data_IF_161530516595
#
_entry.id   IF_161530516595
#
_cell.length_a   1.000
_cell.length_b   1.000
_cell.length_c   1.000
_cell.angle_alpha   90.00
_cell.angle_beta   90.00
_cell.angle_gamma   90.00
#
_symmetry.space_group_name_H-M   'P 1'
#
loop_
_entity.id
_entity.type
_entity.pdbx_description
1 polymer ?
#
# COMPACT_ATOMS: atom_id res chain seq x y z
N UNK A 1 7.73 17.29 -30.70
CA UNK A 1 6.92 16.61 -30.95
C UNK A 1 5.80 16.96 -30.72
N UNK A 2 5.94 16.93 -28.79
CA UNK A 2 4.81 16.54 -28.04
C UNK A 2 3.67 17.90 -28.21
N UNK A 3 4.29 19.48 -28.40
CA UNK A 3 3.47 20.17 -28.66
C UNK A 3 2.52 19.90 -30.03
N UNK A 4 3.21 19.69 -30.85
CA UNK A 4 2.44 19.00 -32.34
C UNK A 4 0.95 17.90 -32.12
N UNK A 5 1.52 17.02 -31.10
CA UNK A 5 0.34 16.10 -30.38
C UNK A 5 -0.59 16.89 -29.43
N UNK A 6 -0.18 18.25 -29.07
CA UNK A 6 -1.99 18.48 -28.58
C UNK A 6 -1.26 19.13 -26.75
N UNK A 7 -0.26 18.51 -26.48
CA UNK A 7 0.17 18.58 -24.98
C UNK A 7 0.75 20.58 -25.10
N UNK A 8 0.52 20.98 -23.56
CA UNK A 8 0.29 22.36 -23.87
C UNK A 8 1.89 22.16 -23.30
N UNK A 9 2.45 22.83 -23.29
CA UNK A 9 4.13 23.43 -22.30
C UNK A 9 4.45 25.11 -22.58
N UNK A 10 3.41 25.51 -21.72
CA UNK A 10 3.94 27.31 -21.89
C UNK A 10 5.46 27.59 -22.01
N UNK A 11 6.45 26.55 -21.66
CA UNK A 11 7.99 27.44 -21.74
C UNK A 11 8.66 25.99 -22.34
N UNK A 12 8.83 25.93 -23.33
CA UNK A 12 9.12 24.28 -23.62
C UNK A 12 10.43 24.37 -23.72
N UNK A 13 11.53 25.54 -23.41
CA UNK A 13 12.78 25.37 -23.22
C UNK A 13 13.44 25.04 -21.68
N UNK A 14 12.43 25.26 -20.87
CA UNK A 14 12.91 24.76 -19.68
C UNK A 14 12.18 23.25 -19.17
N UNK A 15 11.60 22.72 -20.08
CA UNK A 15 11.23 21.42 -19.84
C UNK A 15 12.72 20.22 -20.41
N UNK A 16 12.83 19.19 -19.87
CA UNK A 16 13.30 18.29 -19.99
C UNK A 16 12.89 17.00 -19.95
N UNK A 17 13.22 16.56 -21.54
CA UNK A 17 12.28 14.92 -21.87
C UNK A 17 13.77 14.46 -22.60
N UNK A 18 13.88 13.50 -21.21
CA UNK A 18 15.11 12.77 -21.55
C UNK A 18 15.21 12.04 -22.77
N UNK A 19 15.91 11.26 -23.47
CA UNK A 19 16.05 10.72 -24.60
C UNK A 19 15.35 9.01 -24.71
N UNK A 20 15.46 7.96 -23.49
CA UNK A 20 14.85 7.66 -22.90
C UNK A 20 13.14 7.61 -23.04
N UNK A 21 12.83 8.65 -23.14
CA UNK A 21 11.48 8.63 -22.88
C UNK A 21 10.48 8.43 -24.17
N UNK A 22 9.63 6.86 -24.22
CA UNK A 22 8.60 6.75 -25.58
C UNK A 22 7.74 7.82 -25.20
N UNK A 23 7.91 8.62 -26.30
CA UNK A 23 6.33 10.24 -26.54
C UNK A 23 5.66 9.19 -27.03
N UNK A 24 5.41 8.30 -27.38
CA UNK A 24 3.99 7.85 -27.46
C UNK A 24 3.35 7.23 -26.58
N UNK A 25 3.76 7.39 -25.38
CA UNK A 25 3.14 7.30 -23.92
C UNK A 25 2.83 8.62 -23.72
N UNK A 26 2.72 9.42 -24.12
CA UNK A 26 2.83 10.56 -23.69
C UNK A 26 1.29 10.64 -23.99
N UNK A 27 -0.11 11.22 -23.98
CA UNK A 27 -0.96 11.84 -24.62
C UNK A 27 -1.34 13.50 -24.78
N UNK A 28 -1.72 13.53 -25.56
CA UNK A 28 -1.91 14.89 -26.32
C UNK A 28 -2.69 16.11 -26.34
N UNK A 29 -4.05 14.98 -25.79
CA UNK A 29 -5.60 15.61 -24.75
C UNK A 29 -5.56 16.14 -23.52
N UNK A 30 -5.49 17.28 -23.25
CA UNK A 30 -5.60 18.06 -21.97
C UNK A 30 -4.29 17.88 -21.25
N UNK A 31 -3.51 17.22 -21.37
CA UNK A 31 -1.91 17.25 -20.66
C UNK A 31 -0.92 18.42 -21.09
N UNK A 32 -1.03 18.95 -19.58
CA UNK A 32 -0.30 20.39 -19.48
C UNK A 32 1.56 19.87 -18.62
N UNK A 33 1.74 20.62 -19.09
CA UNK A 33 3.80 20.62 -18.39
C UNK A 33 4.00 21.66 -18.20
N UNK A 34 4.20 21.78 -16.77
CA UNK A 34 4.84 23.20 -16.58
C UNK A 34 6.22 23.66 -16.22
N UNK A 35 6.30 25.02 -16.36
CA UNK A 35 7.97 24.69 -16.52
C UNK A 35 8.82 24.35 -15.65
N UNK A 36 10.17 23.91 -16.08
CA UNK A 36 10.79 22.86 -15.25
C UNK A 36 10.93 22.08 -14.64
N UNK A 37 9.79 21.66 -15.55
CA UNK A 37 9.82 19.80 -15.18
C UNK A 37 10.83 19.24 -15.82
N UNK A 38 10.78 17.71 -15.05
CA UNK A 38 11.96 16.86 -15.76
C UNK A 38 11.08 15.66 -16.12
N UNK A 39 11.37 14.67 -17.34
CA UNK A 39 10.45 13.73 -17.02
C UNK A 39 11.45 12.64 -17.86
N UNK A 40 11.55 11.40 -17.27
CA UNK A 40 12.90 10.71 -16.98
C UNK A 40 12.02 8.72 -17.28
N UNK A 41 12.79 8.10 -18.01
CA UNK A 41 12.71 6.48 -18.09
C UNK A 41 11.25 6.24 -18.90
N UNK A 42 11.75 5.10 -19.64
CA UNK A 42 11.29 4.31 -21.13
C UNK A 42 9.24 4.03 -20.93
N UNK A 43 9.28 3.65 -19.20
CA UNK A 43 7.76 3.04 -18.42
C UNK A 43 7.17 4.21 -18.65
N UNK A 44 7.57 5.74 -18.80
CA UNK A 44 7.29 7.09 -18.19
C UNK A 44 5.45 6.70 -18.86
N UNK A 45 4.24 6.96 -18.38
CA UNK A 45 3.12 6.76 -19.04
C UNK A 45 2.19 8.34 -18.57
N UNK A 46 1.79 8.89 -18.98
CA UNK A 46 1.51 10.27 -19.25
C UNK A 46 -0.28 10.62 -20.47
N UNK A 47 -0.97 9.81 -19.24
CA UNK A 47 -2.77 10.02 -20.28
C UNK A 47 -3.17 11.29 -20.06
N UNK A 48 -4.52 11.35 -20.86
CA UNK A 48 -5.37 12.49 -20.92
C UNK A 48 -5.23 13.47 -19.48
N UNK A 49 -5.39 14.45 -19.69
CA UNK A 49 -5.92 15.68 -18.85
C UNK A 49 -4.91 15.48 -18.14
N UNK A 50 -3.74 14.94 -17.69
CA UNK A 50 -2.39 14.92 -16.29
C UNK A 50 -2.03 16.81 -16.51
N UNK A 51 -1.38 17.08 -15.23
CA UNK A 51 -1.15 18.39 -15.16
C UNK A 51 0.19 17.74 -14.27
N UNK A 52 1.59 18.68 -14.84
CA UNK A 52 2.73 18.33 -14.06
C UNK A 52 3.06 19.56 -14.06
N UNK A 53 3.21 19.85 -12.73
CA UNK A 53 4.03 20.83 -11.81
C UNK A 53 3.23 22.23 -11.95
N UNK A 54 1.82 22.35 -11.72
CA UNK A 54 1.72 23.92 -11.54
C UNK A 54 2.14 24.40 -10.43
N UNK A 55 1.85 23.94 -9.25
CA UNK A 55 2.64 24.55 -8.15
C UNK A 55 4.25 24.74 -8.08
N UNK A 56 4.80 24.07 -8.88
CA UNK A 56 6.38 23.99 -8.52
C UNK A 56 6.72 22.85 -9.67
N UNK A 57 8.23 23.19 -10.04
CA UNK A 57 8.39 21.60 -10.83
C UNK A 57 8.25 20.97 -10.72
N UNK A 58 8.02 19.61 -11.43
CA UNK A 58 8.09 18.06 -10.41
C UNK A 58 9.30 16.78 -11.72
N UNK A 59 9.91 16.12 -11.02
CA UNK A 59 10.93 15.45 -11.34
C UNK A 59 9.99 13.95 -11.87
N UNK A 60 9.93 13.03 -13.07
CA UNK A 60 8.94 12.43 -13.28
C UNK A 60 9.79 11.07 -13.51
N UNK A 61 9.77 9.87 -13.06
CA UNK A 61 11.12 9.11 -13.62
C UNK A 61 9.93 7.40 -13.61
N UNK A 62 9.90 7.06 -14.83
CA UNK A 62 8.90 5.39 -14.47
C UNK A 62 8.01 5.26 -13.47
N UNK A 63 6.90 6.50 -14.19
CA UNK A 63 5.55 6.35 -13.31
C UNK A 63 4.83 6.44 -14.35
N UNK A 64 3.52 5.81 -13.97
CA UNK A 64 2.38 5.81 -15.14
C UNK A 64 1.29 6.86 -14.37
N UNK A 65 0.99 8.04 -15.07
CA UNK A 65 -0.05 8.72 -14.56
C UNK A 65 -1.16 8.82 -14.99
N UNK A 66 -1.99 8.20 -14.37
CA UNK A 66 -3.44 8.41 -15.04
C UNK A 66 -4.42 9.31 -15.67
N UNK A 67 -5.73 9.51 -15.87
CA UNK A 67 -6.02 10.37 -16.35
C UNK A 67 -6.63 11.57 -15.50
N UNK A 68 -6.47 12.86 -15.65
CA UNK A 68 -7.04 13.61 -14.84
C UNK A 68 -5.77 13.57 -13.56
N UNK A 69 -4.88 13.26 -13.45
CA UNK A 69 -3.70 13.19 -12.45
C UNK A 69 -3.32 14.64 -12.48
N UNK A 70 -3.59 14.93 -10.67
CA UNK A 70 -2.25 16.81 -10.99
C UNK A 70 -1.52 16.19 -9.80
N UNK A 71 -0.03 16.10 -10.59
CA UNK A 71 1.54 16.30 -9.54
C UNK A 71 1.63 17.72 -9.69
N UNK A 72 1.60 17.93 -8.55
CA UNK A 72 1.42 19.60 -8.07
C UNK A 72 3.09 20.40 -8.28
N UNK A 73 4.14 19.78 -7.77
CA UNK A 73 5.58 19.76 -7.76
C UNK A 73 6.21 18.71 -6.60
N UNK A 74 7.11 18.56 -6.49
CA UNK A 74 7.96 17.40 -6.48
C UNK A 74 8.83 16.38 -6.96
N UNK A 75 8.76 15.28 -6.20
CA UNK A 75 9.84 14.08 -7.14
C UNK A 75 8.81 12.79 -6.66
N UNK A 76 8.48 12.25 -8.24
CA UNK A 76 7.76 10.93 -8.32
C UNK A 76 8.22 9.58 -8.81
N UNK A 77 8.92 8.88 -8.63
CA UNK A 77 9.88 8.05 -8.90
C UNK A 77 9.06 6.65 -9.15
N UNK A 78 9.22 5.76 -10.02
CA UNK A 78 8.33 4.39 -10.16
C UNK A 78 7.50 4.30 -9.39
N UNK A 79 6.55 4.82 -9.78
CA UNK A 79 4.96 4.99 -9.13
C UNK A 79 3.92 5.02 -9.95
N UNK A 80 2.56 4.42 -9.36
CA UNK A 80 0.92 4.72 -10.27
C UNK A 80 0.25 5.58 -9.74
N UNK A 81 -0.24 6.28 -10.39
CA UNK A 81 -0.91 7.36 -9.98
C UNK A 81 -2.39 6.69 -11.06
N UNK A 82 -3.93 6.59 -10.31
CA UNK A 82 -4.95 6.35 -10.91
C UNK A 82 -5.68 7.61 -11.49
N UNK A 83 -6.78 7.44 -11.79
CA UNK A 83 -7.78 8.72 -12.48
C UNK A 83 -7.88 9.83 -10.88
N UNK A 84 -7.96 11.15 -11.43
CA UNK A 84 -7.78 12.26 -10.71
C UNK A 84 -7.07 11.95 -9.39
N UNK A 85 -5.79 11.14 -9.09
CA UNK A 85 -5.08 11.32 -8.47
C UNK A 85 -4.51 12.72 -8.17
N UNK A 86 -4.36 13.32 -6.90
CA UNK A 86 -3.37 14.57 -6.73
C UNK A 86 -2.83 14.40 -5.62
N UNK A 87 -1.34 15.65 -5.76
CA UNK A 87 -0.30 15.17 -4.71
C UNK A 87 0.13 17.11 -4.85
N UNK A 88 0.02 17.67 -3.90
CA UNK A 88 0.97 18.63 -3.36
C UNK A 88 2.32 19.05 -3.85
N UNK A 89 2.26 20.20 -3.89
CA UNK A 89 3.74 20.93 -3.97
C UNK A 89 4.68 20.73 -2.70
N UNK A 90 6.25 19.43 -3.35
CA UNK A 90 7.23 19.40 -2.10
C UNK A 90 6.76 17.97 -2.14
N UNK A 91 5.67 17.14 -2.79
CA UNK A 91 6.08 15.36 -3.10
C UNK A 91 7.10 15.07 -2.91
N UNK A 92 7.34 13.75 -2.41
CA UNK A 92 8.22 12.82 -2.31
C UNK A 92 8.10 11.68 -2.02
N UNK A 93 7.52 10.58 -3.78
CA UNK A 93 6.63 9.78 -3.56
C UNK A 93 7.60 8.99 -4.84
N UNK A 94 8.00 7.74 -3.80
CA UNK A 94 9.13 7.30 -4.31
C UNK A 94 8.76 5.56 -4.74
N UNK A 95 9.66 4.99 -5.00
CA UNK A 95 9.41 3.36 -5.68
C UNK A 95 8.41 2.32 -4.88
N UNK A 96 7.40 1.54 -5.91
CA UNK A 96 6.46 0.67 -5.53
C UNK A 96 5.17 1.89 -4.97
N UNK A 97 4.52 2.77 -5.12
CA UNK A 97 3.22 3.17 -4.94
C UNK A 97 2.16 2.97 -5.56
N UNK A 98 1.35 2.65 -5.08
CA UNK A 98 -0.10 2.72 -5.98
C UNK A 98 -0.84 3.88 -5.40
N UNK A 99 -1.22 4.87 -6.11
CA UNK A 99 -2.69 5.71 -5.36
C UNK A 99 -3.60 5.42 -6.53
N UNK A 100 -4.78 4.75 -5.64
CA UNK A 100 -6.13 4.71 -6.40
C UNK A 100 -7.16 6.17 -6.58
N UNK A 101 -7.91 5.58 -7.31
CA UNK A 101 -9.08 7.01 -8.14
C UNK A 101 -9.09 8.13 -6.88
N UNK A 102 -9.35 8.84 -7.21
CA UNK A 102 -9.45 9.97 -6.11
C UNK A 102 -8.69 10.46 -5.09
N UNK A 103 -7.47 9.72 -4.70
CA UNK A 103 -6.55 9.93 -3.64
C UNK A 103 -6.03 11.15 -3.87
N UNK A 104 -5.68 11.47 -2.70
CA UNK A 104 -4.79 13.21 -2.58
C UNK A 104 -3.86 12.91 -1.38
N UNK A 105 -2.70 13.55 -1.61
CA UNK A 105 -2.07 14.16 -1.01
C UNK A 105 -1.58 15.53 -0.53
N UNK A 106 -2.01 16.49 -0.06
CA UNK A 106 -1.14 17.75 0.63
C UNK A 106 0.29 18.39 0.03
N UNK A 107 0.71 19.02 0.41
CA UNK A 107 2.15 19.65 0.47
C UNK A 107 2.88 18.63 1.35
N UNK A 108 4.04 18.60 0.67
CA UNK A 108 5.24 17.80 1.66
C UNK A 108 4.99 16.70 2.33
N UNK A 109 4.21 15.42 1.11
CA UNK A 109 4.30 14.08 1.43
C UNK A 109 4.75 13.13 0.92
N UNK A 110 5.63 12.56 1.72
CA UNK A 110 6.62 11.55 1.59
C UNK A 110 6.78 10.25 1.65
N UNK A 111 6.46 9.77 0.53
CA UNK A 111 5.62 7.94 0.58
C UNK A 111 6.96 6.91 0.03
N UNK A 112 6.57 5.91 -0.09
CA UNK A 112 7.62 4.96 -0.76
C UNK A 112 6.71 3.68 -0.28
N UNK A 113 6.52 2.45 -0.79
CA UNK A 113 5.70 1.25 -0.87
C UNK A 113 4.39 1.25 -0.75
N UNK A 114 3.94 2.43 -0.49
CA UNK A 114 2.54 2.88 -0.04
C UNK A 114 1.38 2.53 -1.37
N UNK A 115 0.59 2.06 -0.90
CA UNK A 115 -0.77 1.59 -1.58
C UNK A 115 -1.97 1.99 -0.83
N UNK A 116 -2.40 3.47 -1.78
CA UNK A 116 -3.34 4.25 -1.02
C UNK A 116 -5.14 3.71 -1.95
N UNK A 117 -6.02 3.07 -1.47
CA UNK A 117 -7.00 3.06 -2.24
C UNK A 117 -7.82 4.51 -2.10
N UNK A 118 -9.21 3.85 -3.20
CA UNK A 118 -9.38 5.27 -3.98
C UNK A 118 -10.22 6.38 -2.79
N UNK A 119 -9.65 7.68 -2.91
CA UNK A 119 -10.12 8.69 -1.79
C UNK A 119 -9.46 8.86 -0.81
N UNK A 120 -8.71 7.89 -0.69
CA UNK A 120 -7.50 8.05 1.28
C UNK A 120 -7.03 9.34 0.69
N UNK A 121 -6.85 10.37 1.83
CA UNK A 121 -6.64 11.61 1.89
C UNK A 121 -5.44 11.63 2.58
N UNK A 122 -4.24 12.30 2.54
CA UNK A 122 -3.37 12.15 2.96
C UNK A 122 -3.07 14.46 3.29
N UNK A 123 -2.93 14.34 4.56
CA UNK A 123 -2.96 15.97 4.79
C UNK A 123 -1.57 16.11 3.92
N UNK A 124 -0.68 17.32 5.45
CA UNK A 124 0.49 17.61 4.66
C UNK A 124 1.59 17.70 5.49
N UNK A 125 2.86 17.52 5.04
CA UNK A 125 3.97 17.64 6.15
C UNK A 125 4.41 15.45 6.98
N UNK A 126 3.81 14.53 5.70
CA UNK A 126 3.41 13.24 5.98
C UNK A 126 4.94 12.68 5.76
N UNK A 127 4.93 11.81 6.35
CA UNK A 127 5.64 10.52 5.81
C UNK A 127 5.28 9.02 6.03
N UNK A 128 4.89 8.25 5.19
CA UNK A 128 3.80 7.36 5.18
C UNK A 128 4.17 6.19 4.28
N UNK A 129 5.56 5.78 4.54
CA UNK A 129 5.86 4.78 3.82
C UNK A 129 5.57 3.39 4.28
N UNK A 130 5.61 2.22 3.65
CA UNK A 130 5.71 0.75 3.71
C UNK A 130 4.27 0.94 4.47
N UNK A 131 3.09 0.94 4.07
CA UNK A 131 1.56 0.99 4.28
C UNK A 131 0.62 0.60 3.42
N UNK A 132 -0.64 -0.07 4.14
CA UNK A 132 -1.41 -0.02 2.98
C UNK A 132 -2.76 0.72 3.45
N UNK A 133 -3.54 1.46 3.05
CA UNK A 133 -4.82 2.27 4.21
C UNK A 133 -6.09 2.64 2.44
N UNK A 134 -6.69 1.61 3.11
CA UNK A 134 -7.92 1.81 2.70
C UNK A 134 -9.17 2.39 3.61
N UNK A 135 -10.70 2.58 2.96
CA UNK A 135 -11.85 2.54 4.00
C UNK A 135 -12.08 4.56 3.58
N UNK A 136 -13.43 4.39 3.68
CA UNK A 136 -14.14 5.64 3.27
C UNK A 136 -14.73 4.68 2.06
N UNK A 137 -16.26 5.64 1.81
CA UNK A 137 -17.36 5.45 0.58
C UNK A 137 -17.26 6.57 -0.71
N UNK A 138 -16.30 7.88 -0.61
CA UNK A 138 -16.23 8.89 -1.07
C UNK A 138 -15.10 10.12 -1.13
N UNK A 139 -14.85 11.29 -1.96
CA UNK A 139 -14.09 11.68 -1.72
C UNK A 139 -14.76 13.21 -0.08
N UNK A 140 -16.15 12.31 -0.02
CA UNK A 140 -16.57 13.31 0.88
C UNK A 140 -17.00 13.04 2.36
N UNK A 141 -16.33 10.70 2.27
CA UNK A 141 -16.79 10.50 3.14
C UNK A 141 -15.10 9.35 3.02
N UNK A 142 -14.15 10.00 3.09
CA UNK A 142 -12.32 9.43 3.25
C UNK A 142 -12.06 8.90 4.46
N UNK A 143 -11.31 7.98 4.39
CA UNK A 143 -10.20 7.71 5.03
C UNK A 143 -8.87 8.87 5.28
N UNK A 144 -8.31 9.46 6.05
CA UNK A 144 -7.97 11.08 6.37
C UNK A 144 -6.56 10.35 7.22
N UNK A 145 -5.60 10.59 7.06
CA UNK A 145 -4.36 10.76 7.39
C UNK A 145 -4.03 12.40 7.82
N UNK A 146 -3.79 13.16 9.09
CA UNK A 146 -3.75 14.11 9.41
C UNK A 146 -2.27 14.78 9.26
N UNK A 147 -2.34 16.32 8.96
CA UNK A 147 -1.29 16.86 8.88
C UNK A 147 -0.01 16.34 9.60
N UNK A 148 1.19 16.61 9.28
CA UNK A 148 2.28 15.96 10.14
C UNK A 148 2.70 14.19 11.24
N UNK A 149 1.79 13.49 10.10
CA UNK A 149 2.11 12.07 10.44
C UNK A 149 2.95 11.42 10.17
N UNK A 150 3.47 10.41 10.83
CA UNK A 150 4.80 9.79 10.64
C UNK A 150 4.36 7.57 10.92
N UNK A 151 4.27 7.57 9.95
CA UNK A 151 4.87 5.95 9.34
C UNK A 151 5.99 5.50 10.14
N UNK A 152 6.40 5.16 11.37
CA UNK A 152 7.67 4.60 12.34
C UNK A 152 7.74 3.43 11.52
N UNK A 153 8.87 3.08 10.54
CA UNK A 153 8.84 1.97 9.15
C UNK A 153 10.42 0.94 9.15
N UNK A 154 11.35 2.06 10.04
CA UNK A 154 12.53 1.15 10.49
C UNK A 154 12.67 1.50 12.35
N UNK A 155 13.30 0.18 12.58
CA UNK A 155 13.56 0.02 13.71
C UNK A 155 15.29 0.31 14.47
N UNK A 156 15.40 0.58 15.63
CA UNK A 156 16.60 0.33 16.47
C UNK A 156 17.41 -0.89 15.76
N UNK A 157 17.26 -2.09 16.17
CA UNK A 157 17.92 -2.90 15.08
C UNK A 157 17.73 -3.09 13.93
N UNK A 158 18.17 -1.79 12.82
CA UNK A 158 17.81 -1.69 11.39
C UNK A 158 17.43 -2.45 10.28
N UNK A 159 16.17 -2.38 10.64
CA UNK A 159 14.97 -3.86 9.88
C UNK A 159 13.70 -2.95 9.68
N UNK A 160 13.24 -3.28 8.51
CA UNK A 160 12.05 -2.80 7.96
C UNK A 160 10.71 -3.54 7.64
N UNK A 161 10.60 -5.08 8.53
CA UNK A 161 10.06 -6.19 8.56
C UNK A 161 8.79 -5.19 9.20
N UNK A 162 8.32 -4.00 9.14
CA UNK A 162 7.40 -3.01 9.79
C UNK A 162 6.10 -2.89 8.84
N UNK A 163 5.63 -3.48 7.84
CA UNK A 163 4.43 -2.75 7.23
C UNK A 163 3.28 -2.71 7.60
N UNK A 164 2.63 -1.98 7.34
CA UNK A 164 1.48 -1.47 8.54
C UNK A 164 0.16 -1.92 7.27
N UNK A 165 -0.87 -2.65 7.78
CA UNK A 165 -2.00 -2.52 7.27
C UNK A 165 -3.71 -1.65 8.10
N UNK A 166 -4.12 -0.53 7.22
CA UNK A 166 -4.65 0.16 7.51
C UNK A 166 -6.25 -0.25 7.23
N UNK A 167 -7.12 -0.82 7.93
CA UNK A 167 -7.80 -1.68 6.79
C UNK A 167 -7.88 -2.89 6.64
N UNK A 168 -8.47 -3.28 5.41
CA UNK A 168 -7.84 -4.44 4.43
C UNK A 168 -8.23 -4.58 3.09
N UNK A 169 -7.66 -5.41 2.52
CA UNK A 169 -8.18 -5.42 0.91
C UNK A 169 -9.47 -6.93 0.74
N UNK A 170 -9.59 -7.40 1.53
CA UNK A 170 -10.76 -8.01 0.96
C UNK A 170 -12.24 -7.21 1.30
N UNK A 171 -12.14 -6.44 2.49
CA UNK A 171 -13.93 -5.38 2.60
C UNK A 171 -13.17 -3.87 1.73
N UNK A 172 -12.25 -3.56 2.06
CA UNK A 172 -11.46 -2.22 1.71
C UNK A 172 -12.29 -2.16 0.24
N UNK A 173 -11.84 -3.21 -1.00
CA UNK A 173 -12.28 -2.98 -2.20
C UNK A 173 -13.55 -2.88 -2.99
N UNK A 174 -14.31 -2.92 -1.38
CA UNK A 174 -15.60 -3.34 -2.28
C UNK A 174 -16.12 -1.27 -1.74
N UNK A 175 -15.27 -0.78 -1.43
CA UNK A 175 -15.66 0.95 -1.23
C UNK A 175 -16.84 1.39 -0.22
N UNK A 176 -17.20 0.04 0.73
CA UNK A 176 -18.47 0.34 1.67
C UNK A 176 -18.25 0.50 3.67
N UNK A 177 -16.77 0.26 3.24
CA UNK A 177 -15.93 0.53 4.69
C UNK A 177 -16.14 1.82 5.39
N UNK A 178 -16.55 2.03 6.44
CA UNK A 178 -16.35 3.11 7.38
C UNK A 178 -14.92 3.52 7.12
N UNK A 179 -14.84 5.53 7.30
CA UNK A 179 -13.56 5.71 6.64
C UNK A 179 -12.65 5.21 8.53
N UNK A 180 -11.16 5.79 8.10
CA UNK A 180 -10.22 5.63 9.09
C UNK A 180 -9.75 6.77 9.46
N UNK A 181 -9.11 7.56 10.67
CA UNK A 181 -8.55 8.63 10.95
C UNK A 181 -7.68 8.69 11.65
N UNK A 182 -6.57 8.80 11.31
CA UNK A 182 -5.40 9.28 11.63
C UNK A 182 -4.40 10.57 11.90
N UNK A 183 -5.39 11.29 13.26
CA UNK A 183 -5.14 11.87 14.26
C UNK A 183 -3.74 12.65 13.49
N UNK A 184 -3.53 14.16 13.12
CA UNK A 184 -2.30 15.07 12.64
C UNK A 184 -1.49 15.00 14.30
N UNK A 185 -0.15 15.15 13.49
CA UNK A 185 0.92 15.23 15.16
C UNK A 185 0.95 14.46 15.77
N UNK A 186 0.64 12.86 14.49
CA UNK A 186 0.71 11.70 15.60
C UNK A 186 1.32 10.68 14.90
N UNK A 187 1.23 9.67 15.10
CA UNK A 187 2.22 8.36 13.87
C UNK A 187 1.95 7.33 14.51
N UNK A 188 2.28 6.53 13.73
CA UNK A 188 1.94 4.89 13.74
C UNK A 188 3.32 4.18 13.80
N UNK A 189 3.79 3.17 15.00
CA UNK A 189 5.02 2.41 14.43
C UNK A 189 4.76 0.85 14.46
N UNK A 190 5.33 0.48 13.36
CA UNK A 190 4.70 -0.37 12.32
C UNK A 190 5.67 -1.66 13.04
N UNK A 191 5.21 -3.34 12.32
CA UNK A 191 3.74 -2.93 12.26
C UNK A 191 2.77 -3.25 12.63
N UNK A 192 1.89 -3.14 12.38
CA UNK A 192 0.59 -2.80 13.17
C UNK A 192 -1.11 -3.17 11.91
N UNK A 193 -1.95 -3.46 12.57
CA UNK A 193 -3.31 -3.34 11.78
C UNK A 193 -4.23 -2.72 12.26
N UNK A 194 -4.79 -1.71 11.78
CA UNK A 194 -6.33 -0.82 12.50
C UNK A 194 -7.28 -1.26 11.32
N UNK A 195 -8.52 -1.62 12.07
CA UNK A 195 -9.66 -1.63 12.09
C UNK A 195 -10.80 -0.33 11.47
N UNK A 196 -11.51 -0.64 10.21
CA UNK A 196 -12.70 0.04 9.77
C UNK A 196 -13.13 0.91 11.25
N UNK A 197 -13.30 2.21 10.84
CA UNK A 197 -13.87 3.02 11.66
C UNK A 197 -12.85 3.59 12.71
N UNK A 198 -11.41 3.13 12.91
CA UNK A 198 -10.98 3.29 14.22
C UNK A 198 -10.60 4.99 14.24
N UNK A 199 -10.43 6.23 14.90
CA UNK A 199 -10.18 7.29 14.81
C UNK A 199 -8.67 7.05 16.05
N UNK A 200 -7.67 7.52 15.64
CA UNK A 200 -6.41 7.48 16.33
C UNK A 200 -6.74 9.14 16.54
N UNK A 201 -6.22 9.53 17.84
CA UNK A 201 -6.68 11.48 18.30
C UNK A 201 -5.24 12.12 17.62
N UNK A 202 -5.30 13.09 17.79
CA UNK A 202 -4.22 14.18 17.16
C UNK A 202 -2.95 13.67 18.39
N UNK A 203 -1.79 14.18 17.97
CA UNK A 203 -0.92 13.70 18.89
C UNK A 203 -0.38 12.19 19.36
N UNK A 204 -1.31 11.39 19.20
CA UNK A 204 -1.00 10.12 19.52
C UNK A 204 0.16 9.42 18.67
N UNK A 205 0.70 8.39 19.45
CA UNK A 205 1.87 7.65 18.81
C UNK A 205 1.34 6.22 18.82
N UNK A 206 0.55 5.32 18.38
CA UNK A 206 0.25 3.98 18.44
C UNK A 206 1.00 2.96 18.01
N UNK A 207 1.13 2.03 18.71
CA UNK A 207 2.03 0.92 19.17
C UNK A 207 1.32 -0.92 18.67
N UNK A 208 -0.05 -0.75 18.46
CA UNK A 208 -0.37 -2.16 18.80
C UNK A 208 -1.21 -1.98 17.78
N UNK A 209 -1.67 -3.42 17.83
CA UNK A 209 -3.44 -3.33 16.40
C UNK A 209 -4.45 -3.00 17.69
N UNK A 210 -5.25 -1.99 16.60
CA UNK A 210 -6.48 -1.51 16.61
C UNK A 210 -7.57 -2.25 16.15
N UNK A 211 -8.41 -3.14 16.79
CA UNK A 211 -8.87 -4.46 16.73
C UNK A 211 -10.09 -3.80 17.74
N UNK A 212 -11.22 -3.44 16.80
CA UNK A 212 -12.81 -3.32 17.42
C UNK A 212 -13.21 -2.17 16.64
N UNK A 213 -14.64 -2.50 15.94
CA UNK A 213 -15.17 -1.36 14.53
C UNK A 213 -15.17 -0.03 15.48
N UNK A 214 -15.28 1.49 14.90
CA UNK A 214 -15.45 2.37 15.24
C UNK A 214 -14.73 2.95 16.54
N UNK A 215 -13.74 2.45 17.15
CA UNK A 215 -13.06 2.64 17.97
C UNK A 215 -12.15 4.33 18.25
N UNK A 216 -12.56 5.42 19.25
CA UNK A 216 -11.32 6.39 19.38
C UNK A 216 -10.31 5.71 20.51
N UNK A 217 -9.16 6.22 19.77
CA UNK A 217 -8.00 5.86 20.56
C UNK A 217 -7.17 7.43 21.13
N UNK A 218 -7.30 7.69 22.36
CA UNK A 218 -6.98 8.85 23.10
C UNK A 218 -5.17 9.09 23.54
N UNK A 219 -4.29 7.52 22.83
CA UNK A 219 -2.92 7.82 23.19
C UNK A 219 -3.19 7.21 24.85
N UNK A 220 -1.81 6.31 25.52
CA UNK A 220 -1.32 6.14 26.59
C UNK A 220 -0.21 7.02 27.53
N UNK A 221 -1.12 7.01 28.80
CA UNK A 221 -0.09 7.54 29.97
C UNK A 221 1.25 7.61 29.47
N UNK A 222 2.04 8.63 29.76
CA UNK A 222 3.64 8.59 29.87
C UNK A 222 4.25 7.52 30.35
N UNK A 223 5.17 6.46 30.04
CA UNK A 223 5.56 5.24 30.56
C UNK A 223 7.13 6.16 31.02
N UNK A 224 6.88 6.38 32.28
CA UNK A 224 8.60 6.92 33.13
C UNK A 224 9.09 5.62 33.47
N UNK A 225 10.01 4.83 32.62
CA UNK A 225 10.46 3.73 32.96
C UNK A 225 11.50 3.92 31.74
N UNK A 226 13.01 3.66 32.08
CA UNK A 226 14.53 3.83 31.36
C UNK A 226 14.40 2.19 31.48
N UNK A 227 14.97 1.58 30.45
CA UNK A 227 15.26 0.22 30.54
C UNK A 227 16.48 0.11 29.63
N UNK A 228 17.27 -0.80 29.80
CA UNK A 228 18.77 -1.51 29.46
C UNK A 228 18.22 -1.40 27.81
N UNK A 229 19.10 -0.61 26.95
CA UNK A 229 18.76 -1.00 25.05
C UNK A 229 19.51 -1.82 25.07
N UNK A 230 19.03 -3.36 24.02
CA UNK A 230 20.30 -4.50 23.54
C UNK A 230 20.32 -4.43 22.41
N UNK A 231 21.13 -4.14 21.82
CA UNK A 231 21.01 -3.73 20.48
C UNK A 231 20.86 -5.47 19.71
N UNK A 232 20.33 -5.71 18.69
CA UNK A 232 20.04 -7.40 17.85
C UNK A 232 19.06 -8.27 18.74
N UNK A 233 18.16 -7.72 19.93
CA UNK A 233 17.44 -8.42 20.82
C UNK A 233 16.27 -8.01 20.12
N UNK A 234 15.36 -8.97 19.73
CA UNK A 234 13.64 -8.72 19.38
C UNK A 234 12.99 -9.25 20.85
N UNK A 235 12.40 -8.61 21.45
CA UNK A 235 11.85 -9.22 22.36
C UNK A 235 9.87 -9.71 21.87
N UNK A 236 10.00 -9.20 20.58
CA UNK A 236 8.43 -9.55 20.81
C UNK A 236 7.95 -9.64 19.09
N UNK A 237 8.89 -11.11 18.60
CA UNK A 237 9.02 -11.59 17.78
C UNK A 237 7.30 -11.91 16.74
N UNK A 238 6.85 -12.69 17.59
CA UNK A 238 5.54 -13.42 17.45
C UNK A 238 4.48 -12.36 16.56
N UNK A 239 4.00 -11.16 17.21
CA UNK A 239 3.28 -10.23 16.84
C UNK A 239 4.47 -9.27 15.39
N UNK A 240 5.52 -9.17 14.74
CA UNK A 240 6.11 -8.84 13.78
C UNK A 240 5.77 -10.33 12.15
N UNK A 241 5.81 -11.69 12.65
CA UNK A 241 5.68 -12.31 11.88
C UNK A 241 4.28 -12.26 11.46
N UNK A 242 3.39 -12.32 12.49
CA UNK A 242 2.07 -12.47 12.39
C UNK A 242 1.59 -11.57 11.07
N UNK A 243 1.88 -10.18 11.74
CA UNK A 243 1.42 -8.94 10.78
C UNK A 243 2.02 -8.57 9.26
N UNK A 244 3.40 -8.96 9.76
CA UNK A 244 4.25 -9.64 8.32
C UNK A 244 3.60 -10.49 6.99
N UNK A 245 2.72 -11.57 7.70
CA UNK A 245 2.13 -12.69 6.90
C UNK A 245 0.74 -11.77 6.83
N UNK A 246 -0.14 -11.43 7.44
CA UNK A 246 -0.94 -10.98 7.30
C UNK A 246 -1.07 -9.41 5.99
N UNK A 247 -0.39 -8.76 6.01
CA UNK A 247 0.28 -8.23 4.89
C UNK A 247 0.60 -8.58 3.37
N UNK A 248 1.40 -9.47 3.32
CA UNK A 248 1.59 -10.37 2.38
C UNK A 248 0.59 -11.36 1.45
N UNK A 249 0.09 -11.51 2.27
CA UNK A 249 -1.61 -12.06 2.18
C UNK A 249 -2.68 -11.30 1.64
N UNK A 250 -2.38 -10.29 2.19
CA UNK A 250 -3.72 -8.95 1.64
C UNK A 250 -3.03 -8.30 0.09
N UNK A 251 -1.41 -8.54 0.29
CA UNK A 251 -0.95 -8.11 -1.33
C UNK A 251 -1.46 -9.20 -2.21
N UNK A 252 -1.16 -10.54 -1.88
CA UNK A 252 -1.89 -11.24 -2.94
C UNK A 252 -3.26 -11.05 -3.01
N UNK A 253 -4.02 -10.95 -2.02
CA UNK A 253 -5.20 -10.81 -2.31
C UNK A 253 -5.45 -9.26 -3.37
N UNK A 254 -4.77 -8.30 -3.28
CA UNK A 254 -5.32 -7.39 -4.14
C UNK A 254 -4.50 -7.53 -5.45
N UNK A 255 -3.77 -8.33 -5.44
CA UNK A 255 -3.43 -8.46 -6.84
C UNK A 255 -4.07 -9.37 -7.65
N UNK A 256 -4.70 -10.64 -6.97
CA UNK A 256 -6.16 -10.84 -7.71
C UNK A 256 -7.03 -10.12 -8.02
N UNK A 257 -7.41 -8.95 -7.13
CA UNK A 257 -8.41 -7.79 -7.44
C UNK A 257 -8.05 -7.25 -8.27
N UNK A 258 -6.86 -6.87 -9.07
CA UNK A 258 -6.89 -6.19 -9.77
C UNK A 258 -6.62 -6.98 -11.27
N UNK A 259 -6.46 -7.97 -11.24
CA UNK A 259 -6.65 -9.46 -12.26
C UNK A 259 -7.94 -9.75 -12.42
N UNK A 260 -8.53 -10.27 -11.67
CA UNK A 260 -9.75 -10.84 -12.26
C UNK A 260 -10.64 -9.68 -11.91
N UNK A 261 -10.43 -8.87 -11.82
CA UNK A 261 -11.88 -7.37 -11.23
C UNK A 261 -11.62 -5.94 -11.99
N UNK A 262 -10.39 -5.61 -11.53
CA UNK A 262 -9.88 -4.23 -12.29
C UNK A 262 -9.60 -4.61 -13.57
N UNK A 263 -9.14 -5.62 -14.34
CA UNK A 263 -8.48 -5.47 -15.64
C UNK A 263 -9.59 -5.07 -17.07
N UNK A 264 -10.70 -5.48 -16.42
CA UNK A 264 -11.62 -4.70 -17.84
C UNK A 264 -11.84 -3.44 -17.85
N UNK A 265 -11.57 -2.35 -16.62
CA UNK A 265 -11.28 -1.21 -16.49
C UNK A 265 -10.22 -0.54 -16.70
N UNK A 266 -9.35 -1.31 -17.09
CA UNK A 266 -7.93 -0.54 -17.66
C UNK A 266 -7.69 -0.83 -19.40
N UNK A 267 -8.60 -2.36 -19.94
CA UNK A 267 -8.56 -2.32 -21.16
C UNK A 267 -9.50 -1.99 -22.40
N UNK A 268 -9.38 -0.30 -22.06
CA UNK A 268 -10.36 0.18 -23.12
C UNK A 268 -9.76 0.85 -24.18
N UNK A 269 -8.18 1.12 -23.99
CA UNK A 269 -7.14 1.20 -24.89
C UNK A 269 -5.74 1.12 -24.62
N UNK A 270 -4.93 1.24 -25.64
CA UNK A 270 -3.63 0.71 -24.98
C UNK A 270 -2.54 1.17 -24.07
N UNK A 271 -2.82 2.73 -23.73
CA UNK A 271 -2.40 3.18 -22.48
C UNK A 271 -3.25 2.91 -21.54
N UNK A 272 -4.36 2.55 -21.43
CA UNK A 272 -5.11 1.66 -19.87
C UNK A 272 -3.94 0.59 -19.93
N UNK A 273 -3.94 -0.34 -20.46
CA UNK A 273 -3.02 -1.74 -20.42
C UNK A 273 -1.60 -0.74 -19.83
N UNK A 274 -1.22 -0.22 -20.68
CA UNK A 274 -0.02 -0.17 -20.40
C UNK A 274 -0.05 0.81 -18.23
N UNK A 275 -1.07 1.52 -18.31
CA UNK A 275 -1.03 1.82 -16.83
C UNK A 275 -1.66 0.80 -15.69
N UNK A 276 -2.45 -0.25 -16.48
CA UNK A 276 -2.85 -1.72 -15.68
C UNK A 276 -1.12 -2.45 -15.61
N UNK A 277 -0.28 -2.84 -16.54
CA UNK A 277 0.88 -3.23 -16.57
C UNK A 277 1.92 -2.72 -15.58
N UNK A 278 2.01 -1.07 -15.65
CA UNK A 278 2.48 -0.69 -14.40
C UNK A 278 1.97 -1.20 -12.65
N UNK A 279 0.40 -1.27 -12.81
CA UNK A 279 -0.14 -1.28 -11.35
C UNK A 279 0.65 -2.82 -10.99
N UNK A 280 0.10 -3.81 -11.72
CA UNK A 280 0.91 -5.30 -11.60
C UNK A 280 2.08 -5.18 -11.44
N UNK A 281 3.15 -4.34 -11.93
CA UNK A 281 4.71 -4.41 -11.73
C UNK A 281 4.89 -3.88 -10.31
N UNK A 282 4.05 -2.61 -9.70
CA UNK A 282 4.18 -2.32 -8.30
C UNK A 282 3.56 -3.21 -7.43
N UNK A 283 2.50 -3.87 -7.77
CA UNK A 283 2.21 -5.19 -6.89
C UNK A 283 3.39 -5.90 -6.30
N UNK A 284 3.63 -6.56 -7.24
CA UNK A 284 5.24 -7.53 -7.44
C UNK A 284 6.49 -6.67 -7.02
N UNK A 285 6.54 -5.65 -7.15
CA UNK A 285 7.76 -4.90 -6.48
C UNK A 285 7.11 -4.75 -4.80
N UNK A 286 6.09 -4.45 -4.47
CA UNK A 286 5.68 -4.84 -3.17
C UNK A 286 5.59 -5.73 -2.51
N UNK A 287 5.49 -7.08 -2.99
CA UNK A 287 5.36 -8.37 -2.30
C UNK A 287 7.21 -8.31 -2.33
N UNK A 288 8.17 -8.30 -3.21
CA UNK A 288 9.41 -8.79 -3.14
C UNK A 288 10.15 -7.53 -2.50
N UNK A 289 9.75 -6.66 -2.23
CA UNK A 289 10.12 -5.76 -1.01
C UNK A 289 9.51 -6.57 0.67
N UNK A 290 8.79 -7.29 0.32
CA UNK A 290 8.00 -7.67 1.95
C UNK A 290 8.52 -9.05 2.39
N UNK A 291 8.27 -9.75 0.87
CA UNK A 291 9.13 -11.31 1.37
C UNK A 291 10.29 -10.60 1.70
N UNK A 292 11.66 -9.73 1.12
CA UNK A 292 12.82 -9.31 1.69
C UNK A 292 13.07 -9.17 3.02
N UNK A 293 11.97 -8.18 3.29
CA UNK A 293 12.37 -7.29 4.82
C UNK A 293 11.88 -8.43 5.31
N UNK A 294 10.68 -9.41 5.24
CA UNK A 294 10.90 -10.17 6.08
C UNK A 294 11.72 -11.80 6.00
N UNK A 295 12.26 -11.72 5.10
CA UNK A 295 13.60 -12.87 4.97
C UNK A 295 14.61 -12.23 5.45
N UNK A 296 15.41 -10.74 5.95
CA UNK A 296 16.03 -10.37 6.71
C UNK A 296 15.50 -10.19 8.56
N UNK A 297 14.48 -10.36 8.64
CA UNK A 297 14.07 -10.68 10.51
C UNK A 297 14.37 -11.65 10.04
N UNK A 298 14.16 -12.76 9.22
CA UNK A 298 14.42 -14.35 10.19
C UNK A 298 15.94 -14.70 10.41
N UNK A 299 16.58 -14.07 9.04
CA UNK A 299 17.98 -14.65 9.06
C UNK A 299 18.86 -13.91 10.07
N UNK A 300 18.36 -12.61 11.38
CA UNK A 300 18.75 -11.70 12.57
C UNK A 300 18.24 -13.17 13.76
N UNK A 301 17.41 -14.10 13.24
CA UNK A 301 16.79 -15.19 14.83
C UNK A 301 18.04 -15.35 15.16
N UNK A 302 18.65 -15.99 14.89
CA UNK A 302 20.30 -16.84 15.60
C UNK A 302 20.91 -15.44 16.26
N UNK A 303 21.26 -14.70 16.16
CA UNK A 303 22.05 -13.72 16.97
C UNK A 303 21.05 -13.22 17.86
N UNK A 304 19.80 -12.92 17.48
CA UNK A 304 19.09 -12.52 18.83
C UNK A 304 18.23 -13.32 19.55
N UNK A 305 18.29 -14.41 19.75
CA UNK A 305 18.01 -15.62 20.21
C UNK A 305 19.38 -15.80 21.48
N UNK A 306 20.35 -15.59 20.89
CA UNK A 306 22.02 -15.87 21.67
C UNK A 306 21.76 -14.16 22.87
N UNK A 307 21.41 -13.31 22.20
CA UNK A 307 21.51 -12.02 22.74
C UNK A 307 20.17 -12.25 23.90
N UNK A 308 18.99 -12.68 24.04
CA UNK A 308 18.45 -12.84 24.73
C UNK A 308 18.31 -13.75 25.44
N UNK A 309 19.19 -15.01 25.24
CA UNK A 309 19.70 -15.85 26.54
C UNK A 309 20.86 -15.39 26.89
N UNK A 310 21.55 -14.07 26.57
CA UNK A 310 22.72 -13.67 27.23
C UNK A 310 21.81 -12.93 28.50
N UNK A 311 21.09 -12.05 28.04
CA UNK A 311 20.09 -10.73 28.78
C UNK A 311 19.45 -11.65 30.01
N UNK A 312 18.68 -12.64 29.24
CA UNK A 312 17.82 -13.09 30.19
C UNK A 312 18.03 -14.21 31.76
N UNK A 313 19.17 -14.79 30.94
CA UNK A 313 19.61 -15.65 31.94
C UNK A 313 18.53 -16.96 32.42
N UNK A 314 18.54 -17.15 33.54
CA UNK A 314 17.79 -17.90 33.69
C UNK A 314 15.55 -17.51 33.86
N UNK A 315 15.80 -16.27 33.20
CA UNK A 315 14.56 -15.43 33.18
C UNK A 315 14.02 -15.70 31.81
N UNK A 316 14.69 -15.99 30.74
CA UNK A 316 14.79 -16.48 29.13
C UNK A 316 13.39 -17.36 29.19
N UNK A 317 12.37 -16.70 28.51
CA UNK A 317 11.24 -17.34 28.06
C UNK A 317 11.25 -18.41 26.68
N UNK A 318 11.78 -19.78 27.16
CA UNK A 318 11.41 -20.91 26.03
C UNK A 318 10.82 -20.39 25.07
N UNK A 319 9.43 -20.14 24.56
CA UNK A 319 8.86 -19.94 24.36
C UNK A 319 9.29 -19.04 23.03
N UNK A 320 9.75 -17.62 23.25
CA UNK A 320 10.48 -16.70 23.03
C UNK A 320 11.97 -17.51 22.02
N UNK A 321 12.54 -18.27 22.46
CA UNK A 321 13.71 -18.72 22.07
C UNK A 321 13.33 -19.83 20.61
N UNK A 322 12.10 -20.83 20.69
CA UNK A 322 11.58 -21.35 20.23
C UNK A 322 10.48 -20.86 19.13
N UNK A 323 10.20 -19.57 18.88
CA UNK A 323 9.67 -18.89 18.46
C UNK A 323 10.42 -17.80 17.25
N UNK A 324 11.59 -17.73 17.57
CA UNK A 324 12.93 -17.55 17.18
C UNK A 324 13.85 -18.37 15.95
N UNK A 325 13.89 -19.23 16.69
CA UNK A 325 14.48 -20.62 15.99
C UNK A 325 13.80 -21.21 14.94
N UNK A 326 12.56 -21.56 14.92
CA UNK A 326 10.89 -21.57 13.64
C UNK A 326 11.43 -20.63 12.85
N UNK A 327 11.42 -19.33 13.29
CA UNK A 327 11.24 -18.31 11.66
C UNK A 327 12.60 -18.69 10.96
N UNK A 328 13.50 -18.90 11.41
CA UNK A 328 14.94 -19.19 10.97
C UNK A 328 14.99 -20.35 10.34
N UNK A 329 14.61 -21.25 11.19
CA UNK A 329 14.91 -22.86 10.21
C UNK A 329 13.67 -23.27 9.06
N UNK A 330 12.55 -22.68 9.29
CA UNK A 330 11.33 -22.63 8.64
C UNK A 330 10.95 -21.56 7.60
N UNK A 331 12.02 -20.54 7.09
CA UNK A 331 12.40 -19.47 6.85
C UNK A 331 11.83 -19.69 4.79
N UNK A 332 12.64 -21.00 4.25
CA UNK A 332 12.91 -21.32 3.41
C UNK A 332 11.58 -21.79 2.99
N UNK A 333 10.67 -22.48 3.65
CA UNK A 333 9.40 -23.04 3.71
C UNK A 333 8.57 -21.87 3.37
N UNK A 334 9.09 -20.95 4.10
CA UNK A 334 7.54 -19.37 3.87
C UNK A 334 8.03 -18.95 2.68
N UNK A 335 9.37 -18.99 2.65
CA UNK A 335 9.26 -18.08 1.34
C UNK A 335 9.16 -18.86 -0.06
N UNK A 336 9.00 -20.73 -0.15
CA UNK A 336 8.04 -21.55 -1.38
C UNK A 336 7.14 -21.30 -1.07
N UNK A 337 6.21 -20.98 -0.29
CA UNK A 337 4.86 -20.85 0.63
C UNK A 337 4.86 -19.57 -0.31
N UNK A 338 5.07 -18.46 -0.11
CA UNK A 338 4.56 -16.83 -0.77
C UNK A 338 4.83 -17.42 -1.83
N UNK A 339 6.07 -18.00 -2.83
CA UNK A 339 6.11 -17.77 -4.19
C UNK A 339 4.72 -18.75 -4.48
N UNK A 340 4.91 -19.90 -4.54
CA UNK A 340 3.68 -20.92 -4.82
C UNK A 340 1.87 -19.86 -4.85
N UNK A 341 2.09 -18.60 -3.85
CA UNK A 341 0.83 -18.21 -3.44
C UNK A 341 0.55 -17.09 -4.50
N UNK A 342 1.87 -16.39 -5.31
CA UNK A 342 1.71 -15.13 -5.59
C UNK A 342 0.88 -15.44 -6.87
N UNK A 343 0.39 -16.33 -7.46
CA UNK A 343 -0.53 -16.85 -8.58
C UNK A 343 -1.89 -17.03 -7.81
N UNK A 344 -2.01 -17.78 -6.52
CA UNK A 344 -3.70 -18.35 -6.36
C UNK A 344 -4.30 -17.65 -6.23
N UNK A 345 -5.43 -17.84 -6.90
CA UNK A 345 -6.24 -17.02 -7.64
C UNK A 345 -7.91 -17.21 -6.36
N UNK A 346 -7.95 -18.24 -5.21
CA UNK A 346 -8.64 -18.79 -4.64
C UNK A 346 -10.30 -19.07 -4.76
N UNK A 347 -10.69 -19.87 -4.20
CA UNK A 347 -11.95 -20.43 -4.51
C UNK A 347 -12.39 -19.88 -5.51
N UNK A 348 -12.48 -21.06 -6.93
CA UNK A 348 -13.26 -20.70 -8.03
C UNK A 348 -14.86 -20.92 -8.17
N UNK A 349 -15.53 -21.10 -7.01
CA UNK A 349 -17.05 -21.26 -6.93
C UNK A 349 -17.19 -20.25 -6.43
N UNK A 350 -16.44 -18.91 -5.40
CA UNK A 350 -16.60 -18.18 -5.03
C UNK A 350 -16.40 -17.11 -5.89
N UNK A 351 -15.38 -17.49 -7.03
CA UNK A 351 -14.93 -16.20 -7.39
C UNK A 351 -15.94 -16.17 -8.95
N UNK A 352 -15.56 -17.50 -9.29
CA UNK A 352 -16.33 -17.54 -10.77
C UNK A 352 -18.05 -16.34 -10.94
N UNK A 353 -19.02 -16.65 -9.99
CA UNK A 353 -20.51 -16.07 -9.49
C UNK A 353 -20.12 -14.67 -9.40
N UNK A 354 -19.06 -13.98 -8.81
CA UNK A 354 -18.54 -12.72 -8.32
C UNK A 354 -18.47 -11.62 -9.70
N UNK A 355 -17.52 -12.76 -10.27
CA UNK A 355 -17.02 -11.68 -11.81
C UNK A 355 -17.73 -11.70 -12.54
N UNK A 356 -19.02 -12.76 -12.78
CA UNK A 356 -19.69 -13.04 -13.87
C UNK A 356 -20.91 -11.60 -13.36
N UNK A 357 -20.98 -11.57 -12.07
CA UNK A 357 -21.68 -10.04 -11.27
C UNK A 357 -21.08 -8.71 -11.91
N UNK A 358 -19.93 -8.73 -11.93
CA UNK A 358 -19.22 -7.43 -11.99
C UNK A 358 -19.04 -7.71 -13.35
N UNK A 359 -18.89 -8.70 -14.54
CA UNK A 359 -18.69 -8.18 -15.84
C UNK A 359 -20.82 -7.88 -16.78
N UNK A 360 -21.09 -8.21 -15.88
CA UNK A 360 -23.30 -7.89 -16.10
C UNK A 360 -23.36 -6.52 -15.75
N UNK A 361 -22.66 -5.71 -14.74
CA UNK A 361 -22.58 -4.88 -13.74
C UNK A 361 -21.98 -3.79 -15.19
N UNK A 362 -20.39 -4.10 -15.51
CA UNK A 362 -20.49 -3.56 -16.67
C UNK A 362 -20.78 -3.10 -17.65
N UNK A 363 -21.57 -4.25 -18.49
CA UNK A 363 -22.54 -3.99 -19.55
C UNK A 363 -23.50 -2.92 -19.13
N UNK A 364 -24.18 -3.07 -17.70
CA UNK A 364 -25.09 -1.81 -17.37
C UNK A 364 -24.98 -0.83 -17.27
N UNK A 365 -23.98 -0.20 -16.89
CA UNK A 365 -23.48 0.50 -16.19
C UNK A 365 -22.42 1.24 -16.64
N UNK A 366 -21.69 0.98 -17.78
CA UNK A 366 -20.64 1.14 -18.32
C UNK A 366 -19.25 0.70 -17.86
N UNK A 367 -17.68 1.23 -18.30
CA UNK A 367 -16.17 0.71 -17.98
C UNK A 367 -16.27 1.78 -17.00
N UNK A 368 -16.82 2.39 -16.05
CA UNK A 368 -16.18 3.32 -14.41
C UNK A 368 -16.22 2.61 -13.45
N UNK A 369 -15.32 2.36 -12.95
CA UNK A 369 -14.53 1.11 -11.76
C UNK A 369 -15.88 1.75 -10.93
N UNK A 370 -15.47 3.20 -10.59
CA UNK A 370 -16.15 2.91 -8.75
C UNK A 370 -17.84 3.34 -9.21
N UNK A 371 -18.40 3.83 -9.89
CA UNK A 371 -19.83 3.35 -9.76
C UNK A 371 -20.11 1.96 -9.92
N UNK A 372 -19.30 1.09 -10.63
CA UNK A 372 -19.43 -0.17 -11.13
C UNK A 372 -19.33 -0.71 -9.43
N UNK A 373 -18.12 -0.64 -8.78
CA UNK A 373 -17.97 -1.12 -7.77
C UNK A 373 -19.17 -0.64 -6.51
N UNK A 374 -19.17 0.58 -6.81
CA UNK A 374 -20.60 1.58 -5.58
C UNK A 374 -22.24 0.53 -5.46
N UNK A 375 -21.95 0.26 -6.64
CA UNK A 375 -23.30 -0.37 -6.82
C UNK A 375 -23.63 -1.75 -6.81
N UNK A 376 -22.33 -2.14 -6.25
CA UNK A 376 -22.56 -3.61 -5.47
C UNK A 376 -24.13 -3.44 -4.06
N UNK A 377 -24.63 -4.88 -4.34
CA UNK A 377 -25.27 -5.02 -2.99
C UNK A 377 -24.76 -5.56 -2.08
N UNK A 378 -25.44 -5.58 -0.64
CA UNK A 378 -24.71 -6.27 0.31
C UNK A 378 -24.30 -7.61 0.14
N UNK A 379 -24.97 -8.15 -0.43
CA UNK A 379 -24.99 -9.89 -0.81
C UNK A 379 -23.99 -9.97 -1.61
N UNK A 380 -23.67 -9.21 -2.83
CA UNK A 380 -22.16 -9.22 -3.91
C UNK A 380 -21.43 -9.05 -3.28
N UNK A 381 -21.15 -7.68 -2.57
CA UNK A 381 -20.53 -7.14 -1.59
C UNK A 381 -19.35 -8.31 -1.14
N UNK A 382 -20.11 -8.54 0.07
CA UNK A 382 -20.39 -9.48 0.97
C UNK A 382 -19.53 -11.40 0.21
N UNK A 383 -20.08 -11.51 -0.90
CA UNK A 383 -19.46 -12.82 -1.86
C UNK A 383 -17.99 -12.21 -2.23
N UNK A 384 -17.74 -11.23 -2.77
CA UNK A 384 -16.54 -10.97 -3.31
C UNK A 384 -15.74 -10.98 -1.81
N UNK A 385 -16.15 -10.36 -1.10
CA UNK A 385 -14.93 -10.24 0.16
C UNK A 385 -14.73 -11.79 1.27
N UNK A 386 -15.93 -12.63 0.74
CA UNK A 386 -15.76 -14.12 1.42
C UNK A 386 -14.17 -15.01 0.58
N UNK A 387 -14.85 -14.75 -0.95
CA UNK A 387 -13.69 -14.86 -1.90
C UNK A 387 -11.89 -14.21 -1.09
N UNK A 388 -12.10 -13.27 -1.23
CA UNK A 388 -10.51 -12.45 -1.25
C UNK A 388 -9.98 -13.16 0.51
N UNK A 389 -11.49 -12.98 1.12
CA UNK A 389 -10.67 -13.40 2.73
C UNK A 389 -9.91 -14.74 2.42
N UNK A 390 -10.91 -15.64 1.70
CA UNK A 390 -10.58 -17.38 1.76
C UNK A 390 -8.87 -17.08 1.14
N UNK A 391 -8.63 -16.25 0.50
CA UNK A 391 -6.65 -16.19 0.00
C UNK A 391 -6.25 -15.87 0.94
N UNK A 392 -6.61 -14.91 1.56
CA UNK A 392 -5.95 -14.29 2.94
C UNK A 392 -5.95 -15.43 3.97
N UNK A 393 -7.21 -16.02 4.74
CA UNK A 393 -7.11 -17.06 4.96
C UNK A 393 -6.15 -18.43 4.78
N UNK A 394 -6.02 -18.71 3.45
CA UNK A 394 -5.29 -20.21 3.38
C UNK A 394 -4.21 -19.69 3.42
N UNK A 395 -3.42 -18.73 3.04
CA UNK A 395 -2.28 -18.05 3.11
C UNK A 395 -1.63 -18.34 4.76
N UNK A 396 -2.62 -17.65 5.71
CA UNK A 396 -2.11 -17.79 6.70
C UNK A 396 -2.38 -19.08 7.56
N UNK A 397 -3.03 -19.49 7.42
CA UNK A 397 -3.19 -20.83 7.84
C UNK A 397 -1.81 -21.82 7.54
N UNK A 398 -1.73 -22.08 6.68
CA UNK A 398 -0.76 -22.65 5.92
C UNK A 398 0.69 -22.27 6.56
N UNK A 399 1.30 -20.75 6.43
CA UNK A 399 2.02 -20.07 7.17
C UNK A 399 1.93 -20.43 8.60
N UNK A 400 0.68 -20.47 9.30
CA UNK A 400 0.97 -20.86 11.03
C UNK A 400 1.02 -22.31 11.14
N UNK A 401 0.54 -23.26 9.96
CA UNK A 401 1.00 -24.52 9.96
C UNK A 401 2.70 -24.65 10.09
N UNK A 402 3.35 -24.19 9.17
CA UNK A 402 4.47 -24.08 9.13
C UNK A 402 5.01 -23.87 10.29
N UNK A 403 4.52 -22.51 11.12
CA UNK A 403 4.87 -21.94 12.34
C UNK A 403 4.06 -22.12 13.45
N UNK A 404 3.81 -23.42 14.38
CA UNK A 404 2.79 -23.73 15.14
C UNK A 404 3.02 -22.87 16.09
N UNK A 405 3.96 -22.42 16.74
CA UNK A 405 4.42 -21.47 17.50
C UNK A 405 3.99 -19.77 17.79
N UNK A 406 3.96 -19.66 16.95
CA UNK A 406 2.60 -18.21 16.09
C UNK A 406 1.58 -18.64 16.24
N UNK A 407 0.71 -19.37 15.97
CA UNK A 407 -0.87 -19.65 16.16
C UNK A 407 -1.63 -18.62 17.24
N UNK A 408 -2.62 -17.86 16.84
CA UNK A 408 -3.28 -17.24 18.04
C UNK A 408 -4.08 -18.13 18.07
N UNK A 409 -4.24 -18.65 19.40
CA UNK A 409 -5.05 -19.59 20.41
C UNK A 409 -6.46 -18.91 20.27
#
# INVERSE_FOLDING_TARGET
>A
MLIRKGVKIPMPQTVLIADDVVLDRIAGEGVVIYPGCRIFGEKTLIMPGAKLGHDGPVTVEDCQIGTDVELKGGVFQRSVFLEKVTMGYGAQVRAGCILEEEAKGGHTVGLKQTILFPFVTLGSLINFCDCLMAGGTSRTNHSEVGSSYIHFNYTPNQDKATPTLIGDVPRGVMLNQPPIFLGGQGGIVGPVRVEYGTVIAAGVVHRKDAFGKGKLLLGHAPVNRATMHYPGMYRNVKYRVINNINYIANLMALKQWYIGVRSPFFKTDSMGEMLYAGVLEKLEMALNERIKRFKTLAEKMPESAAEYRKVMKTKADDTILRQKQALFDRWQDLEALFTRYRGYEGDASRREPFLEKIANLIKEKGCNYLPVIRSLDKTWSAKGTKWLQGIVDTINQEAFELLPSYKVK
#
